data_IF_335115938297
#
_entry.id   IF_335115938297
#
_cell.length_a   1.000
_cell.length_b   1.000
_cell.length_c   1.000
_cell.angle_alpha   90.00
_cell.angle_beta   90.00
_cell.angle_gamma   90.00
#
_symmetry.space_group_name_H-M   'P 1'
#
loop_
_entity.id
_entity.type
_entity.pdbx_description
1 polymer ?
#
# COMPACT_ATOMS: atom_id res chain seq x y z
N UNK A 1 -9.89 24.90 23.20
CA UNK A 1 -10.88 24.01 23.85
C UNK A 1 -9.81 22.72 24.04
N UNK A 2 -9.32 22.98 25.63
CA UNK A 2 -8.84 21.63 25.97
C UNK A 2 -9.43 20.59 26.61
N UNK A 3 -9.24 19.35 25.67
CA UNK A 3 -10.06 18.20 26.51
C UNK A 3 -9.62 17.41 27.58
N UNK A 4 -10.86 18.27 28.66
CA UNK A 4 -10.23 17.15 29.99
C UNK A 4 -10.88 15.81 29.89
N UNK A 5 -9.79 15.00 30.69
CA UNK A 5 -9.36 13.84 30.50
C UNK A 5 -10.27 13.64 32.23
N UNK A 6 -11.64 12.26 31.87
CA UNK A 6 -12.29 12.71 33.21
C UNK A 6 -11.83 11.64 34.48
N UNK A 7 -11.88 11.95 35.57
CA UNK A 7 -11.62 11.71 36.63
C UNK A 7 -11.21 10.00 36.47
N UNK A 8 -10.14 9.00 36.97
CA UNK A 8 -9.72 7.58 36.76
C UNK A 8 -10.64 7.22 38.23
N UNK A 9 -11.69 6.68 37.95
CA UNK A 9 -12.90 5.96 38.50
C UNK A 9 -11.93 4.35 38.42
N UNK A 10 -11.65 3.92 39.57
CA UNK A 10 -11.69 2.33 40.14
C UNK A 10 -10.46 1.36 39.30
N UNK A 11 -9.51 0.78 39.95
CA UNK A 11 -8.85 0.21 38.83
C UNK A 11 -9.10 -0.50 37.73
N UNK A 12 -10.81 -1.23 37.93
CA UNK A 12 -10.79 -1.93 37.02
C UNK A 12 -11.58 -1.53 35.79
N UNK A 13 -12.07 0.05 35.80
CA UNK A 13 -13.03 0.76 35.27
C UNK A 13 -11.44 1.71 34.43
N UNK A 14 -10.41 1.74 34.65
CA UNK A 14 -9.15 2.55 34.42
C UNK A 14 -8.59 1.16 33.29
N UNK A 15 -8.80 0.17 33.34
CA UNK A 15 -8.90 -1.11 32.72
C UNK A 15 -9.34 -1.23 31.25
N UNK A 16 -11.03 -1.25 31.37
CA UNK A 16 -12.04 -1.39 30.88
C UNK A 16 -11.97 0.15 30.15
N UNK A 17 -11.71 1.01 30.17
CA UNK A 17 -11.40 2.42 29.47
C UNK A 17 -10.20 2.04 28.32
N UNK A 18 -9.05 1.64 28.59
CA UNK A 18 -7.85 1.80 28.04
C UNK A 18 -7.86 0.18 27.15
N UNK A 19 -8.93 -0.82 27.25
CA UNK A 19 -9.33 -1.48 26.09
C UNK A 19 -10.56 -1.14 25.36
N UNK A 20 -10.98 0.17 26.10
CA UNK A 20 -12.14 0.42 24.82
C UNK A 20 -11.20 1.20 24.32
N UNK A 21 -9.95 1.95 24.32
CA UNK A 21 -9.43 2.78 23.43
C UNK A 21 -8.81 2.27 22.39
N UNK A 22 -8.22 1.12 22.93
CA UNK A 22 -7.69 0.15 21.69
C UNK A 22 -8.49 -0.52 20.76
N UNK A 23 -9.58 -1.09 21.13
CA UNK A 23 -10.86 -1.34 20.22
C UNK A 23 -10.90 -0.47 19.03
N UNK A 24 -11.29 0.86 20.02
CA UNK A 24 -11.77 1.84 19.15
C UNK A 24 -10.86 1.95 17.71
N UNK A 25 -9.14 1.98 18.21
CA UNK A 25 -8.20 2.03 17.49
C UNK A 25 -7.92 0.88 16.23
N UNK A 26 -8.26 -0.56 16.86
CA UNK A 26 -8.44 -1.55 16.06
C UNK A 26 -9.15 -1.28 15.17
N UNK A 27 -10.62 -1.04 15.12
CA UNK A 27 -11.81 -0.79 14.34
C UNK A 27 -11.16 -0.43 13.55
N UNK A 28 -11.08 1.13 13.71
CA UNK A 28 -10.43 2.61 12.30
C UNK A 28 -9.13 1.88 11.45
N UNK A 29 -8.14 0.88 12.33
CA UNK A 29 -7.52 0.70 11.30
C UNK A 29 -7.85 -0.68 10.21
N UNK A 30 -8.70 -1.43 10.80
CA UNK A 30 -9.40 -2.41 10.15
C UNK A 30 -9.83 -1.72 9.13
N UNK A 31 -10.69 -1.22 8.84
CA UNK A 31 -11.69 -0.18 7.73
C UNK A 31 -10.89 0.27 6.58
N UNK A 32 -9.40 1.14 7.69
CA UNK A 32 -8.61 1.56 6.37
C UNK A 32 -7.98 0.78 5.49
N UNK A 33 -7.80 -0.78 6.24
CA UNK A 33 -7.46 -1.91 5.76
C UNK A 33 -7.98 -2.39 3.97
N UNK A 34 -9.50 -2.01 5.12
CA UNK A 34 -10.16 -3.15 4.06
C UNK A 34 -10.71 -2.16 2.36
N UNK A 35 -10.21 -0.52 2.41
CA UNK A 35 -10.77 0.42 1.59
C UNK A 35 -9.94 0.09 0.07
N UNK A 36 -11.19 0.29 -0.59
CA UNK A 36 -10.87 0.07 -2.30
C UNK A 36 -10.24 1.18 -3.00
N UNK A 37 -10.40 2.54 -2.67
CA UNK A 37 -9.65 3.41 -2.99
C UNK A 37 -9.33 4.25 -1.68
N UNK A 38 -7.86 4.52 -2.40
CA UNK A 38 -7.04 5.38 -1.66
C UNK A 38 -6.93 6.94 -1.95
N UNK A 39 -6.50 8.03 -1.67
CA UNK A 39 -5.70 8.70 -1.22
C UNK A 39 -4.52 9.03 -1.57
N UNK A 40 -3.30 9.79 -1.94
CA UNK A 40 -2.66 10.16 -1.63
C UNK A 40 -1.59 10.00 -0.54
N UNK A 41 -2.54 10.39 0.45
CA UNK A 41 -1.99 9.82 2.02
C UNK A 41 -1.83 8.71 2.73
N UNK A 42 -3.11 7.94 2.20
CA UNK A 42 -3.12 6.35 2.37
C UNK A 42 -2.33 5.60 1.50
N UNK A 43 -2.09 6.15 0.62
CA UNK A 43 -1.19 4.91 -0.76
C UNK A 43 0.18 5.37 -0.39
N UNK A 44 0.73 6.78 0.58
CA UNK A 44 1.60 6.60 1.21
C UNK A 44 1.94 5.88 2.22
N UNK A 45 1.10 5.74 3.34
CA UNK A 45 1.13 4.87 4.29
C UNK A 45 1.22 3.18 3.29
N UNK A 46 0.14 2.76 2.29
CA UNK A 46 0.29 1.90 1.95
C UNK A 46 1.86 1.58 1.72
N UNK A 47 2.42 1.82 0.95
CA UNK A 47 3.67 1.47 0.23
C UNK A 47 4.66 2.22 1.25
N UNK A 48 4.51 2.57 2.49
CA UNK A 48 5.84 2.97 3.21
C UNK A 48 6.80 3.98 2.94
N UNK A 49 6.51 5.21 2.30
CA UNK A 49 6.98 6.48 1.58
C UNK A 49 6.14 7.53 1.87
N UNK A 50 7.05 8.85 1.83
CA UNK A 50 6.54 10.12 2.00
C UNK A 50 5.40 10.49 0.78
N UNK A 51 4.64 11.47 1.37
CA UNK A 51 3.41 11.61 0.12
C UNK A 51 3.74 12.29 -1.09
N UNK A 52 5.23 13.26 -0.58
CA UNK A 52 6.50 13.76 -1.68
C UNK A 52 6.85 13.02 -2.94
N UNK A 53 7.05 11.92 -2.41
CA UNK A 53 7.35 10.41 -3.50
C UNK A 53 6.16 10.07 -3.95
N UNK A 54 4.85 9.81 -3.58
CA UNK A 54 4.05 9.62 -4.17
C UNK A 54 3.63 10.98 -5.29
N UNK A 55 3.48 12.03 -4.85
CA UNK A 55 3.30 12.68 -6.01
C UNK A 55 4.66 13.02 -7.07
N UNK A 56 5.47 12.63 -6.84
CA UNK A 56 6.97 12.24 -8.14
C UNK A 56 6.58 11.31 -8.86
N UNK A 57 6.46 9.67 -7.90
CA UNK A 57 5.94 8.87 -9.09
C UNK A 57 4.80 9.11 -9.84
N UNK A 58 3.68 9.83 -9.33
CA UNK A 58 2.43 10.17 -10.13
C UNK A 58 2.74 11.33 -11.27
N UNK A 59 3.73 12.35 -11.03
CA UNK A 59 3.86 13.39 -12.48
C UNK A 59 5.12 13.17 -12.80
N UNK A 60 5.64 12.10 -12.91
CA UNK A 60 6.63 10.80 -13.97
C UNK A 60 5.43 9.57 -14.46
N UNK A 61 4.44 9.61 -14.31
CA UNK A 61 3.55 8.48 -14.74
C UNK A 61 3.55 7.18 -14.62
N UNK A 62 4.59 7.19 -13.46
CA UNK A 62 5.13 5.79 -13.20
C UNK A 62 4.38 5.33 -12.22
N UNK A 63 3.52 5.73 -11.25
CA UNK A 63 2.17 5.04 -10.45
C UNK A 63 0.46 5.37 -11.00
N UNK A 64 -0.05 3.88 -11.41
CA UNK A 64 -1.13 4.33 -11.53
C UNK A 64 -2.07 5.16 -10.71
N UNK A 65 -2.77 6.17 -11.15
CA UNK A 65 -3.45 6.83 -10.27
C UNK A 65 -5.03 7.42 -11.26
N UNK A 66 -5.39 8.29 -10.42
CA UNK A 66 -7.31 8.61 -11.04
C UNK A 66 -7.10 10.36 -10.79
N UNK A 67 -7.93 10.96 -11.52
CA UNK A 67 -8.02 11.91 -11.13
C UNK A 67 -9.65 13.15 -11.89
N UNK A 68 -10.48 12.67 -11.07
CA UNK A 68 -11.33 13.02 -11.98
C UNK A 68 -12.16 14.15 -12.16
N UNK A 69 -11.47 14.93 -11.16
CA UNK A 69 -11.29 16.67 -10.84
C UNK A 69 -10.10 17.33 -11.01
N UNK A 70 -9.49 17.05 -11.37
CA UNK A 70 -8.04 17.88 -11.09
C UNK A 70 -7.35 18.19 -10.08
N UNK A 71 -7.94 17.97 -9.01
CA UNK A 71 -7.56 18.59 -7.60
C UNK A 71 -6.97 17.52 -6.54
N UNK A 72 -7.64 16.31 -6.84
CA UNK A 72 -7.09 15.46 -5.54
C UNK A 72 -6.48 14.20 -6.83
N UNK A 73 -5.91 13.52 -6.26
CA UNK A 73 -5.68 11.61 -6.70
C UNK A 73 -5.93 10.86 -6.10
N UNK A 74 -6.52 9.69 -7.00
CA UNK A 74 -6.78 8.63 -5.94
C UNK A 74 -6.41 7.49 -6.51
N UNK A 75 -6.10 6.15 -5.90
CA UNK A 75 -5.82 4.81 -6.24
C UNK A 75 -6.84 3.90 -6.03
N UNK A 76 -6.60 3.03 -6.94
CA UNK A 76 -7.25 1.98 -6.99
C UNK A 76 -6.29 0.90 -6.11
N UNK A 77 -6.87 0.35 -4.92
CA UNK A 77 -5.79 -0.83 -3.91
C UNK A 77 -5.25 -2.08 -4.88
N UNK A 78 -6.31 -2.03 -5.65
CA UNK A 78 -5.93 -3.78 -6.57
C UNK A 78 -4.50 -3.24 -7.23
N UNK A 79 -5.01 -2.44 -8.18
CA UNK A 79 -3.94 -1.75 -9.40
C UNK A 79 -2.49 -1.32 -8.75
N UNK A 80 -2.74 -0.39 -7.35
CA UNK A 80 -1.85 -0.24 -6.54
C UNK A 80 -0.69 -1.60 -6.12
N UNK A 81 -1.57 -2.48 -5.68
CA UNK A 81 -0.85 -4.04 -5.53
C UNK A 81 -0.24 -4.08 -6.19
N UNK A 82 -0.98 -4.70 -7.81
CA UNK A 82 -0.52 -5.16 -8.87
C UNK A 82 0.79 -4.72 -9.08
N UNK A 83 0.65 -3.09 -9.38
CA UNK A 83 1.90 -2.22 -9.74
C UNK A 83 3.04 -2.52 -8.87
N UNK A 84 3.31 -2.73 -7.50
CA UNK A 84 4.09 -3.03 -6.45
C UNK A 84 4.78 -3.89 -6.92
N UNK A 85 3.96 -5.42 -7.19
CA UNK A 85 4.63 -6.44 -7.11
C UNK A 85 4.56 -7.00 -8.87
N UNK A 86 4.74 -5.84 -9.63
CA UNK A 86 5.05 -6.01 -11.38
C UNK A 86 6.72 -6.25 -11.73
N UNK A 87 7.15 -5.34 -10.55
CA UNK A 87 9.00 -5.16 -11.35
C UNK A 87 9.68 -5.94 -10.12
N UNK A 88 9.17 -7.38 -10.71
CA UNK A 88 9.79 -8.36 -9.82
C UNK A 88 11.19 -8.70 -10.60
N UNK A 89 12.53 -8.59 -9.72
CA UNK A 89 13.78 -8.89 -9.83
C UNK A 89 13.90 -10.21 -9.80
N UNK A 90 14.31 -11.05 -11.07
CA UNK A 90 14.35 -12.53 -10.81
C UNK A 90 15.92 -12.77 -9.85
N UNK A 91 15.97 -13.38 -8.62
CA UNK A 91 17.40 -13.81 -8.84
C UNK A 91 18.40 -14.45 -9.99
N UNK A 92 19.40 -14.10 -9.78
CA UNK A 92 20.34 -14.59 -10.91
C UNK A 92 20.46 -15.91 -11.59
N UNK A 93 19.75 -17.01 -10.76
CA UNK A 93 19.80 -18.21 -11.05
C UNK A 93 18.59 -18.35 -12.47
N UNK A 94 17.81 -17.55 -11.81
CA UNK A 94 16.64 -17.49 -13.10
C UNK A 94 16.34 -17.41 -14.38
N UNK A 95 17.28 -16.04 -13.81
CA UNK A 95 17.83 -15.67 -15.98
C UNK A 95 18.16 -16.26 -16.55
N UNK A 96 19.38 -16.95 -16.12
CA UNK A 96 20.10 -17.95 -16.62
C UNK A 96 19.30 -19.40 -16.99
N UNK A 97 18.40 -19.90 -16.23
CA UNK A 97 17.41 -20.38 -17.22
C UNK A 97 16.51 -20.20 -17.89
N UNK A 98 15.98 -18.84 -17.77
CA UNK A 98 14.68 -18.41 -19.41
C UNK A 98 16.22 -17.95 -20.35
N UNK A 99 17.36 -17.72 -20.32
CA UNK A 99 18.16 -17.29 -21.53
C UNK A 99 18.20 -18.88 -21.93
N UNK A 100 19.03 -19.72 -21.08
CA UNK A 100 19.03 -21.07 -21.71
C UNK A 100 17.70 -21.68 -22.72
N UNK A 101 16.74 -21.63 -21.83
CA UNK A 101 15.25 -22.32 -22.66
C UNK A 101 14.94 -21.45 -24.18
N UNK A 102 15.37 -20.22 -24.04
CA UNK A 102 15.27 -19.19 -24.76
C UNK A 102 16.39 -19.65 -25.94
N UNK A 103 17.62 -19.96 -26.39
CA UNK A 103 18.65 -20.51 -26.77
C UNK A 103 18.05 -22.02 -27.06
N UNK A 104 17.69 -22.86 -26.66
CA UNK A 104 17.45 -24.52 -26.90
C UNK A 104 16.04 -24.04 -27.93
N UNK A 105 15.24 -22.85 -27.63
CA UNK A 105 14.53 -23.47 -28.60
C UNK A 105 14.44 -22.44 -30.02
N UNK A 106 14.86 -21.33 -29.96
CA UNK A 106 15.78 -20.90 -31.34
C UNK A 106 16.65 -22.24 -32.22
N UNK A 107 17.06 -23.09 -31.51
CA UNK A 107 17.78 -24.10 -31.99
C UNK A 107 17.13 -24.66 -32.86
N UNK A 108 15.55 -25.22 -32.38
CA UNK A 108 14.60 -26.37 -32.91
C UNK A 108 14.44 -25.70 -34.39
N UNK A 109 14.05 -24.33 -34.51
CA UNK A 109 13.78 -23.64 -35.69
C UNK A 109 14.10 -23.47 -37.04
N UNK A 110 15.24 -23.67 -36.86
CA UNK A 110 15.81 -23.30 -38.25
C UNK A 110 16.58 -24.84 -38.54
N UNK A 111 15.15 -25.10 -39.56
CA UNK A 111 15.37 -26.47 -40.86
C UNK A 111 13.93 -25.71 -42.42
#
# INVERSE_FOLDING_TARGET
MREQNPPLYGENNGAILKELYELKKLVRQQGQAQKEVLCAEECAELLGVSVSYVYRLTSEKRLPHYKPQGKKIYFKRVELLDWLLSHRISPDAELTEHVAKRVRQARHGRL
#
